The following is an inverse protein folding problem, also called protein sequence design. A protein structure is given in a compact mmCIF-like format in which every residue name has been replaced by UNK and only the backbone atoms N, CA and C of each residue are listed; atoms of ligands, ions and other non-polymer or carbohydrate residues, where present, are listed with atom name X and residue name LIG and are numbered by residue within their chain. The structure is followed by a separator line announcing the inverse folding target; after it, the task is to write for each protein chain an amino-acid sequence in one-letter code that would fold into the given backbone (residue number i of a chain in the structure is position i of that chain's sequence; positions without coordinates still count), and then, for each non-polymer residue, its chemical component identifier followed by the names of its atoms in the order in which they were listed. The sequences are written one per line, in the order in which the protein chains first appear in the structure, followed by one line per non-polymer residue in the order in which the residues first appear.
data_IF_143615136533
#
_entry.id   IF_143615136533
#
_cell.length_a   1.000
_cell.length_b   1.000
_cell.length_c   1.000
_cell.angle_alpha   90.00
_cell.angle_beta   90.00
_cell.angle_gamma   90.00
#
_symmetry.space_group_name_H-M   'P 1'
#
loop_
_entity.id
_entity.type
_entity.pdbx_description
1 polymer ?
#
# COMPACT_ATOMS: atom_id res chain seq x y z
N UNK A 1 -33.17 6.24 -7.35
CA UNK A 1 -33.18 6.86 -5.57
C UNK A 1 -33.14 5.53 -5.08
N UNK A 2 -31.95 5.06 -5.39
CA UNK A 2 -31.59 3.87 -4.92
C UNK A 2 -31.04 4.47 -3.37
N UNK A 3 -31.39 3.47 -2.40
CA UNK A 3 -31.42 3.83 -0.86
C UNK A 3 -29.54 3.14 -0.56
N UNK A 4 -28.90 4.33 -0.34
CA UNK A 4 -27.78 3.18 0.44
C UNK A 4 -28.16 2.18 1.69
N UNK A 5 -27.91 1.11 1.11
CA UNK A 5 -27.91 0.16 2.31
C UNK A 5 -26.68 0.12 3.07
N UNK A 6 -26.67 0.93 4.40
CA UNK A 6 -25.34 0.91 5.49
C UNK A 6 -25.58 -0.61 5.89
N UNK A 7 -24.60 -1.40 5.61
CA UNK A 7 -24.91 -2.78 6.05
C UNK A 7 -23.47 -3.58 6.88
N UNK A 8 -23.52 -3.52 8.17
CA UNK A 8 -22.66 -4.18 8.76
C UNK A 8 -22.86 -5.65 9.44
N UNK A 9 -23.74 -6.01 8.57
CA UNK A 9 -24.04 -7.44 8.56
C UNK A 9 -23.94 -8.67 7.61
N UNK A 10 -23.98 -9.41 7.71
CA UNK A 10 -23.81 -10.48 6.32
C UNK A 10 -24.90 -10.45 5.06
N UNK A 11 -26.42 -10.09 5.61
CA UNK A 11 -27.33 -9.83 4.83
C UNK A 11 -27.53 -8.40 3.86
N UNK A 12 -26.28 -7.92 4.55
CA UNK A 12 -26.48 -5.94 4.19
C UNK A 12 -25.23 -6.54 2.55
N UNK A 13 -24.42 -7.50 3.18
CA UNK A 13 -23.13 -7.67 1.91
C UNK A 13 -23.88 -8.16 1.10
N UNK A 14 -24.34 -9.32 0.80
CA UNK A 14 -25.24 -9.94 -0.35
C UNK A 14 -26.47 -8.81 -1.50
N UNK A 15 -26.66 -8.21 -0.03
CA UNK A 15 -27.53 -7.08 -1.13
C UNK A 15 -26.62 -5.75 -1.69
N UNK A 16 -25.44 -5.58 -1.19
CA UNK A 16 -24.85 -5.08 -2.16
C UNK A 16 -24.18 -5.56 -3.18
N UNK A 17 -24.35 -7.06 -2.99
CA UNK A 17 -23.88 -8.19 -4.46
C UNK A 17 -25.11 -8.67 -5.50
N UNK A 18 -25.87 -8.05 -5.37
CA UNK A 18 -27.78 -7.54 -6.53
C UNK A 18 -26.88 -8.40 -7.91
N UNK A 19 -25.36 -8.29 -8.17
CA UNK A 19 -25.29 -8.74 -9.44
C UNK A 19 -24.38 -9.94 -9.71
N UNK A 20 -24.05 -10.57 -8.31
CA UNK A 20 -23.43 -12.01 -8.45
C UNK A 20 -24.73 -13.09 -8.69
N UNK A 21 -24.43 -14.10 -9.39
CA UNK A 21 -25.07 -15.61 -9.89
C UNK A 21 -25.54 -15.87 -8.90
N UNK A 22 -26.62 -17.14 -8.22
CA UNK A 22 -26.90 -17.92 -7.40
C UNK A 22 -25.87 -18.85 -7.06
N UNK A 23 -25.16 -18.94 -8.23
CA UNK A 23 -23.89 -20.09 -8.17
C UNK A 23 -23.17 -19.63 -7.23
N UNK A 24 -22.79 -18.39 -7.56
CA UNK A 24 -21.45 -17.53 -6.30
C UNK A 24 -22.31 -17.20 -5.29
N UNK A 25 -23.57 -16.79 -5.10
CA UNK A 25 -24.52 -16.58 -4.08
C UNK A 25 -24.36 -17.65 -2.63
N UNK A 26 -24.72 -19.07 -2.97
CA UNK A 26 -24.68 -19.44 -2.45
C UNK A 26 -23.11 -20.37 -1.87
N UNK A 27 -22.90 -20.43 -2.45
CA UNK A 27 -21.05 -20.46 -1.50
C UNK A 27 -20.48 -19.60 -0.70
N UNK A 28 -21.08 -18.53 -1.15
CA UNK A 28 -21.08 -17.30 -0.23
C UNK A 28 -21.70 -17.18 1.00
N UNK A 29 -22.59 -17.35 1.13
CA UNK A 29 -24.02 -17.46 1.96
C UNK A 29 -23.54 -18.68 3.35
N UNK A 30 -23.17 -20.07 2.84
CA UNK A 30 -22.58 -21.13 3.24
C UNK A 30 -21.16 -21.08 4.04
N UNK A 31 -20.16 -20.00 3.04
CA UNK A 31 -18.87 -20.19 3.61
C UNK A 31 -18.95 -18.67 4.66
N UNK A 32 -20.02 -17.88 4.48
CA UNK A 32 -20.22 -16.61 5.98
C UNK A 32 -20.24 -17.66 7.59
N UNK A 33 -21.45 -18.69 7.15
CA UNK A 33 -21.52 -19.68 8.29
C UNK A 33 -20.26 -20.36 8.66
N UNK A 34 -19.11 -20.56 8.28
CA UNK A 34 -17.93 -21.23 9.09
C UNK A 34 -16.80 -20.33 8.88
N UNK A 35 -16.40 -20.74 9.86
CA UNK A 35 -14.98 -20.19 10.24
C UNK A 35 -14.20 -20.23 9.19
N UNK A 36 -13.82 -18.87 8.64
CA UNK A 36 -12.94 -18.73 7.13
C UNK A 36 -11.29 -18.99 8.12
N UNK A 37 -10.85 -20.49 7.74
CA UNK A 37 -9.61 -20.75 8.34
C UNK A 37 -8.62 -20.25 7.14
N UNK A 38 -7.60 -19.83 7.59
CA UNK A 38 -6.24 -19.75 6.98
C UNK A 38 -5.82 -19.21 5.44
N UNK A 39 -4.25 -18.75 5.37
CA UNK A 39 -3.60 -18.56 3.80
C UNK A 39 -4.03 -19.30 2.75
N UNK A 40 -4.46 -19.41 2.03
CA UNK A 40 -4.47 -20.26 1.19
C UNK A 40 -3.06 -21.00 0.37
N UNK A 41 -2.54 -22.24 0.60
CA UNK A 41 -1.36 -22.68 0.18
C UNK A 41 -1.19 -23.20 -1.19
N UNK A 42 -0.47 -23.55 -1.67
CA UNK A 42 -0.34 -24.05 -3.45
C UNK A 42 -1.04 -25.36 -3.28
N UNK A 43 -1.45 -26.27 -2.37
CA UNK A 43 -2.07 -27.28 -2.58
C UNK A 43 -3.79 -27.06 -3.08
N UNK A 44 -4.36 -25.44 -2.26
CA UNK A 44 -5.89 -25.54 -2.77
C UNK A 44 -5.33 -24.55 -4.45
N UNK A 45 -4.62 -24.76 -4.76
CA UNK A 45 -4.72 -24.12 -6.34
C UNK A 45 -4.80 -25.40 -7.07
N UNK A 46 -4.19 -26.41 -6.74
CA UNK A 46 -4.12 -27.50 -7.49
C UNK A 46 -5.08 -28.07 -8.02
N UNK A 47 -5.35 -28.42 -9.12
CA UNK A 47 -6.54 -29.11 -9.93
C UNK A 47 -7.77 -27.50 -10.53
N UNK A 48 -7.51 -26.38 -9.96
CA UNK A 48 -7.86 -25.00 -10.06
C UNK A 48 -7.55 -24.51 -11.72
N UNK A 49 -8.78 -24.18 -12.22
CA UNK A 49 -8.13 -23.28 -13.41
C UNK A 49 -8.22 -21.80 -12.70
N UNK A 50 -7.54 -20.92 -13.74
CA UNK A 50 -6.99 -19.85 -13.21
C UNK A 50 -7.95 -18.85 -13.04
N UNK A 51 -9.32 -19.09 -13.59
CA UNK A 51 -10.89 -18.56 -13.55
C UNK A 51 -11.15 -18.93 -11.97
N UNK A 52 -11.64 -19.96 -12.08
CA UNK A 52 -11.70 -21.04 -10.95
C UNK A 52 -11.44 -20.32 -9.48
N UNK A 53 -9.53 -20.59 -9.48
CA UNK A 53 -9.13 -19.62 -8.51
C UNK A 53 -9.40 -18.68 -8.32
N UNK A 54 -9.61 -17.32 -9.26
CA UNK A 54 -9.75 -16.35 -9.26
C UNK A 54 -10.98 -16.28 -8.62
N UNK A 55 -12.22 -16.48 -8.63
CA UNK A 55 -13.34 -16.88 -8.21
C UNK A 55 -13.25 -17.18 -6.68
N UNK A 56 -12.75 -18.52 -6.57
CA UNK A 56 -12.92 -18.74 -4.95
C UNK A 56 -12.03 -17.97 -3.98
N UNK A 57 -10.80 -17.03 -4.84
CA UNK A 57 -10.05 -16.01 -3.71
C UNK A 57 -11.40 -14.56 -3.62
N UNK A 58 -11.84 -14.20 -5.14
CA UNK A 58 -12.46 -13.13 -4.98
C UNK A 58 -13.87 -13.35 -4.01
N UNK A 59 -14.68 -14.72 -3.67
CA UNK A 59 -15.75 -15.35 -2.88
C UNK A 59 -15.09 -14.69 -1.47
N UNK A 60 -13.89 -15.67 -0.70
CA UNK A 60 -13.66 -15.39 0.32
C UNK A 60 -13.22 -13.98 0.81
N UNK A 61 -12.51 -13.00 -0.09
CA UNK A 61 -12.22 -11.81 0.21
C UNK A 61 -13.76 -11.17 0.60
N UNK A 62 -14.88 -11.21 -0.30
CA UNK A 62 -16.39 -10.70 0.05
C UNK A 62 -17.10 -11.17 1.71
N UNK A 63 -16.03 -12.39 1.53
CA UNK A 63 -16.70 -13.11 2.87
C UNK A 63 -15.86 -12.56 3.74
N UNK A 64 -14.91 -12.15 3.87
CA UNK A 64 -13.88 -11.65 4.66
C UNK A 64 -14.59 -10.31 5.46
N UNK A 65 -15.20 -9.56 4.30
CA UNK A 65 -15.28 -8.13 4.25
C UNK A 65 -16.92 -8.53 5.63
N UNK A 66 -17.65 -9.20 5.03
CA UNK A 66 -18.87 -9.38 6.16
C UNK A 66 -18.72 -9.87 7.47
N UNK A 67 -17.82 -10.17 7.98
CA UNK A 67 -16.99 -10.84 9.35
C UNK A 67 -16.66 -9.46 10.14
N UNK A 68 -16.04 -9.02 9.59
CA UNK A 68 -15.33 -7.84 10.49
C UNK A 68 -14.55 -7.31 9.92
N UNK A 69 -13.46 -5.97 10.68
CA UNK A 69 -12.57 -5.28 9.72
C UNK A 69 -11.16 -6.01 10.23
N UNK A 70 -11.05 -6.45 11.97
CA UNK A 70 -9.87 -7.18 11.87
C UNK A 70 -9.69 -8.66 11.82
N UNK A 71 -10.61 -8.88 11.77
CA UNK A 71 -10.12 -10.47 10.91
C UNK A 71 -10.50 -10.71 9.60
N UNK A 72 -10.75 -9.92 8.75
CA UNK A 72 -9.98 -9.42 7.44
C UNK A 72 -8.66 -9.78 7.35
N UNK A 73 -8.02 -8.07 7.69
CA UNK A 73 -6.70 -7.84 7.85
C UNK A 73 -6.11 -9.05 8.15
N UNK A 74 -5.96 -9.84 9.11
CA UNK A 74 -5.58 -11.16 9.74
C UNK A 74 -5.79 -12.36 8.87
N UNK A 75 -6.46 -12.78 8.12
CA UNK A 75 -6.72 -14.14 7.20
C UNK A 75 -6.90 -13.91 6.17
N UNK A 76 -7.74 -12.92 5.10
CA UNK A 76 -7.72 -12.53 3.69
C UNK A 76 -6.76 -11.53 3.24
N UNK A 77 -6.00 -10.36 4.46
CA UNK A 77 -5.33 -9.24 4.05
C UNK A 77 -5.01 -8.74 2.67
N UNK A 78 -3.48 -8.61 2.08
CA UNK A 78 -3.06 -8.57 1.40
C UNK A 78 -3.87 -9.23 -0.64
N UNK A 79 -4.84 -10.46 -0.09
CA UNK A 79 -5.74 -10.72 -1.68
C UNK A 79 -6.68 -9.96 -1.75
N UNK A 80 -7.20 -8.85 -0.71
CA UNK A 80 -8.21 -7.96 -1.04
C UNK A 80 -7.44 -7.31 -1.93
N UNK A 81 -6.57 -6.74 -2.09
CA UNK A 81 -5.59 -5.80 -2.71
C UNK A 81 -5.46 -6.19 -4.31
N UNK A 82 -4.50 -7.73 -4.15
CA UNK A 82 -4.06 -8.11 -5.07
C UNK A 82 -5.00 -9.27 -6.67
N UNK A 83 -6.51 -9.00 -6.15
CA UNK A 83 -7.17 -9.76 -7.57
C UNK A 83 -8.55 -8.60 -8.37
N UNK A 84 -8.56 -8.90 -8.86
CA UNK A 84 -9.63 -8.07 -9.97
C UNK A 84 -10.96 -9.22 -9.94
N UNK A 85 -11.84 -9.07 -10.13
CA UNK A 85 -12.32 -7.22 -10.55
C UNK A 85 -12.90 -6.51 -9.81
N UNK A 86 -12.24 -5.32 -9.80
CA UNK A 86 -12.19 -4.30 -8.66
C UNK A 86 -13.75 -3.88 -8.17
N UNK A 87 -14.69 -4.24 -8.72
CA UNK A 87 -15.64 -3.07 -8.66
C UNK A 87 -16.65 -4.36 -7.21
N UNK A 88 -16.54 -5.44 -7.21
CA UNK A 88 -17.22 -6.04 -6.25
C UNK A 88 -16.83 -5.84 -4.36
N UNK A 89 -15.37 -6.17 -4.82
CA UNK A 89 -14.87 -5.38 -3.47
C UNK A 89 -15.50 -3.91 -2.97
N UNK A 90 -15.19 -3.03 -4.33
CA UNK A 90 -15.53 -1.43 -3.87
C UNK A 90 -16.73 -1.50 -3.97
N UNK A 91 -18.42 -2.42 -4.20
CA UNK A 91 -19.20 -2.30 -3.58
C UNK A 91 -19.60 -2.26 -2.61
N UNK A 92 -19.02 -3.58 -2.03
CA UNK A 92 -19.39 -3.82 -0.87
C UNK A 92 -18.53 -3.07 0.68
N UNK A 93 -17.19 -2.22 0.44
CA UNK A 93 -16.68 -1.10 0.97
C UNK A 93 -17.67 0.07 1.23
N UNK A 94 -18.52 -0.04 -0.59
CA UNK A 94 -18.96 1.34 -0.39
C UNK A 94 -20.27 1.14 0.13
N UNK A 95 -20.70 0.13 0.59
CA UNK A 95 -22.07 -0.49 1.16
C UNK A 95 -21.75 -0.64 2.86
N UNK A 96 -20.49 0.10 3.12
CA UNK A 96 -20.01 -0.37 4.93
C UNK A 96 -20.52 1.30 4.86
N UNK A 97 -20.37 1.17 6.86
CA UNK A 97 -20.96 2.14 7.46
C UNK A 97 -19.18 3.12 7.37
N UNK A 98 -19.19 4.47 7.63
CA UNK A 98 -18.17 5.38 7.67
C UNK A 98 -17.36 4.53 8.71
N UNK A 99 -17.21 4.44 9.97
CA UNK A 99 -16.36 4.24 11.27
C UNK A 99 -16.15 2.16 10.84
N UNK A 100 -16.77 1.73 10.09
CA UNK A 100 -16.49 0.11 9.58
C UNK A 100 -15.57 0.24 8.43
N UNK A 101 -15.43 1.44 7.79
CA UNK A 101 -14.25 1.92 6.53
C UNK A 101 -13.44 2.36 7.26
N UNK A 102 -13.24 2.95 8.50
CA UNK A 102 -12.01 3.66 8.87
C UNK A 102 -11.31 2.39 9.75
N UNK A 103 -12.25 1.64 10.56
CA UNK A 103 -11.05 0.69 10.84
C UNK A 103 -10.83 -0.39 10.51
N UNK A 104 -11.48 -0.89 8.97
CA UNK A 104 -10.68 -1.44 8.07
C UNK A 104 -9.83 -1.20 7.29
N UNK A 105 -9.71 -0.11 7.28
CA UNK A 105 -8.77 0.87 6.65
C UNK A 105 -7.39 0.43 7.59
N UNK A 106 -7.52 1.25 8.78
CA UNK A 106 -6.73 1.15 9.69
C UNK A 106 -6.14 -0.52 10.08
N UNK A 107 -6.72 -1.64 10.46
CA UNK A 107 -6.61 -2.73 10.16
C UNK A 107 -5.99 -3.20 9.12
N UNK A 108 -6.03 -2.77 8.37
CA UNK A 108 -5.30 -3.39 6.81
C UNK A 108 -4.13 -2.74 6.68
N UNK A 109 -3.85 -1.63 6.85
CA UNK A 109 -2.74 -0.87 6.60
C UNK A 109 -1.72 -1.44 8.01
N UNK A 110 -2.01 -1.47 9.05
CA UNK A 110 -1.24 -2.31 9.87
C UNK A 110 -0.79 -3.42 9.85
N UNK A 111 -1.71 -4.30 9.29
CA UNK A 111 -1.16 -5.71 9.14
C UNK A 111 -0.29 -5.63 7.86
N UNK A 112 -0.38 -4.77 6.41
CA UNK A 112 0.11 -5.06 5.47
C UNK A 112 1.46 -4.80 5.76
N UNK A 113 1.85 -2.95 6.92
CA UNK A 113 3.17 -2.74 7.21
C UNK A 113 3.92 -3.48 8.32
N UNK A 114 3.34 -4.10 8.93
CA UNK A 114 3.50 -4.90 10.29
C UNK A 114 4.62 -6.56 9.42
N UNK A 115 4.30 -6.58 8.02
CA UNK A 115 4.76 -7.62 7.21
C UNK A 115 6.31 -7.32 7.24
N UNK A 116 7.51 -8.19 7.36
CA UNK A 116 8.87 -7.82 7.15
C UNK A 116 9.96 -8.44 6.50
N UNK A 117 8.70 -9.12 5.44
CA UNK A 117 9.86 -9.52 4.14
C UNK A 117 10.06 -8.65 2.89
N UNK A 118 9.94 -7.36 3.01
CA UNK A 118 9.73 -6.89 2.03
C UNK A 118 10.45 -7.34 0.81
N UNK A 119 11.72 -7.94 0.96
CA UNK A 119 11.98 -8.05 -0.41
C UNK A 119 11.76 -10.00 -1.08
N UNK A 120 10.72 -10.19 -0.12
CA UNK A 120 9.64 -11.72 -1.09
C UNK A 120 8.92 -11.11 -1.61
N UNK A 121 8.04 -9.82 -0.91
CA UNK A 121 6.63 -9.27 -2.08
C UNK A 121 7.20 -8.25 -2.87
N UNK A 122 8.11 -8.02 -3.71
CA UNK A 122 8.90 -7.21 -4.44
C UNK A 122 8.10 -6.48 -5.22
N UNK A 123 7.55 -7.13 -6.28
CA UNK A 123 6.68 -6.32 -7.28
C UNK A 123 5.15 -5.91 -6.89
N UNK A 124 5.11 -6.78 -5.82
CA UNK A 124 3.53 -7.40 -5.29
C UNK A 124 3.67 -5.80 -4.58
N UNK A 125 4.31 -4.84 -3.77
CA UNK A 125 4.50 -4.16 -3.09
C UNK A 125 3.49 -2.65 -3.70
N UNK A 126 4.18 -2.64 -4.94
CA UNK A 126 3.31 -1.81 -5.91
C UNK A 126 2.31 -1.53 -6.62
N UNK A 127 1.86 -2.83 -6.74
CA UNK A 127 0.57 -3.51 -6.77
C UNK A 127 -0.51 -3.20 -5.47
N UNK A 128 -0.21 -3.84 -4.61
CA UNK A 128 -1.08 -3.48 -3.01
C UNK A 128 -1.03 -1.55 -3.27
N UNK A 129 -0.01 -1.21 -3.47
CA UNK A 129 0.14 0.51 -3.09
C UNK A 129 -0.95 0.72 -4.32
N UNK A 130 -0.61 0.28 -5.40
CA UNK A 130 -1.50 1.39 -6.73
C UNK A 130 -3.18 0.86 -6.19
N UNK A 131 -3.56 -0.17 -5.72
CA UNK A 131 -4.64 -0.39 -5.38
C UNK A 131 -5.33 -0.07 -4.07
N UNK A 132 -4.37 0.63 -2.86
CA UNK A 132 -4.65 1.56 -2.01
C UNK A 132 -5.01 3.09 -2.79
N UNK A 133 -4.48 3.34 -3.33
CA UNK A 133 -4.31 4.84 -3.96
C UNK A 133 -5.86 5.08 -4.56
N UNK A 134 -5.67 3.55 -5.51
CA UNK A 134 -7.03 3.52 -6.33
C UNK A 134 -8.80 3.23 -5.41
N UNK A 135 -8.40 2.81 -4.18
CA UNK A 135 -9.25 2.64 -3.27
C UNK A 135 -9.86 3.97 -2.54
N UNK A 136 -8.77 4.47 -2.09
CA UNK A 136 -8.37 5.92 -1.45
C UNK A 136 -9.39 7.06 -2.52
N UNK A 137 -9.09 7.45 -3.86
CA UNK A 137 -9.83 7.82 -4.51
C UNK A 137 -11.10 7.40 -4.99
N UNK A 138 -11.22 6.33 -4.66
CA UNK A 138 -12.61 6.38 -4.98
C UNK A 138 -13.37 6.30 -3.59
N UNK A 139 -12.68 6.65 -2.65
CA UNK A 139 -13.55 7.05 -1.26
C UNK A 139 -14.29 6.06 -0.88
N UNK A 140 -13.75 4.53 -1.16
CA UNK A 140 -13.88 3.68 -0.55
C UNK A 140 -13.04 3.26 0.70
N UNK A 141 -11.91 3.57 0.43
CA UNK A 141 -10.98 3.85 1.65
C UNK A 141 -10.75 4.98 2.30
N UNK A 142 -10.35 5.08 3.53
CA UNK A 142 -9.97 6.74 3.84
C UNK A 142 -8.44 6.26 5.23
N UNK A 143 -7.89 6.23 4.07
CA UNK A 143 -6.62 5.90 5.03
C UNK A 143 -6.08 7.74 5.78
N UNK A 144 -5.64 7.79 6.74
CA UNK A 144 -4.97 9.00 7.55
C UNK A 144 -3.55 8.79 6.63
N UNK A 145 -3.68 10.10 5.99
CA UNK A 145 -1.78 10.62 4.76
C UNK A 145 -1.09 10.67 5.90
N UNK A 146 -0.90 10.75 7.47
CA UNK A 146 -0.06 11.00 8.52
C UNK A 146 0.03 9.73 9.35
N UNK A 147 -0.76 8.49 8.92
CA UNK A 147 -0.34 7.56 9.88
C UNK A 147 0.67 7.02 9.51
N UNK A 148 1.45 6.66 10.61
CA UNK A 148 2.75 5.53 10.54
C UNK A 148 2.56 3.94 9.47
N UNK A 149 1.64 3.75 9.25
CA UNK A 149 1.42 2.23 8.34
C UNK A 149 1.20 2.58 6.90
N UNK A 150 0.20 3.99 6.56
CA UNK A 150 -0.04 4.25 5.61
C UNK A 150 1.52 4.57 4.88
N UNK A 151 2.45 5.57 5.65
CA UNK A 151 3.54 5.89 4.76
C UNK A 151 4.41 4.75 4.69
N UNK A 152 4.31 3.68 5.46
CA UNK A 152 5.44 2.48 5.47
C UNK A 152 4.97 1.78 4.03
N UNK A 153 3.31 1.98 4.01
CA UNK A 153 2.78 1.07 1.96
C UNK A 153 3.55 2.19 1.26
N UNK A 154 3.48 3.28 1.18
CA UNK A 154 3.74 4.26 0.57
C UNK A 154 5.46 4.23 0.10
N UNK A 155 6.11 4.39 1.01
CA UNK A 155 7.51 3.84 0.95
C UNK A 155 7.82 2.66 0.75
N UNK A 156 7.45 1.85 0.63
CA UNK A 156 7.40 0.33 0.30
C UNK A 156 6.95 0.49 -1.27
N UNK A 157 5.97 0.48 -1.62
CA UNK A 157 5.06 0.36 -3.06
C UNK A 157 5.96 1.34 -3.84
N UNK A 158 6.32 2.89 -3.55
CA UNK A 158 6.66 3.81 -4.61
C UNK A 158 8.32 3.04 -4.90
N UNK A 159 9.19 2.72 -3.59
CA UNK A 159 10.20 1.74 -4.34
C UNK A 159 10.53 0.94 -5.14
N UNK A 160 9.39 -0.23 -5.55
CA UNK A 160 8.79 -0.85 -6.44
C UNK A 160 8.22 -0.53 -7.62
N UNK A 161 8.09 0.67 -7.90
CA UNK A 161 8.05 1.47 -8.96
C UNK A 161 8.98 1.41 -9.97
N UNK A 162 8.59 2.05 -10.87
CA UNK A 162 9.52 2.36 -12.26
C UNK A 162 10.55 3.62 -12.12
N UNK A 163 9.46 4.57 -10.93
CA UNK A 163 10.81 5.67 -10.74
C UNK A 163 9.56 6.54 -9.70
N UNK A 164 10.02 6.60 -8.26
CA UNK A 164 9.64 7.14 -6.78
C UNK A 164 9.22 8.49 -7.44
N UNK A 165 10.26 9.35 -8.21
CA UNK A 165 9.87 10.63 -8.76
C UNK A 165 8.71 10.71 -10.20
N UNK A 166 8.43 9.64 -10.91
CA UNK A 166 7.82 9.40 -11.73
C UNK A 166 6.10 9.18 -11.20
N UNK A 167 6.03 8.14 -10.25
CA UNK A 167 5.11 7.86 -9.34
C UNK A 167 4.19 9.13 -8.57
N UNK A 168 5.25 9.84 -7.84
CA UNK A 168 5.13 11.37 -7.32
C UNK A 168 3.99 12.11 -7.71
N UNK A 169 5.33 12.42 -9.27
CA UNK A 169 4.75 13.70 -10.30
C UNK A 169 3.18 13.25 -10.87
N UNK A 170 3.01 11.55 -11.11
CA UNK A 170 1.90 11.24 -11.90
C UNK A 170 1.06 11.45 -10.16
N UNK A 171 0.56 12.26 -8.92
CA UNK A 171 -0.21 12.12 -7.59
C UNK A 171 0.19 13.25 -6.71
N UNK A 172 -0.18 14.31 -7.43
CA UNK A 172 0.00 15.66 -6.67
C UNK A 172 -0.73 15.68 -5.05
N UNK A 173 -1.38 15.05 -4.82
CA UNK A 173 -2.01 15.06 -3.67
C UNK A 173 -0.84 14.26 -2.42
N UNK A 174 -0.31 13.15 -2.73
CA UNK A 174 1.20 13.13 -2.36
C UNK A 174 2.43 13.83 -2.20
N UNK A 175 2.52 14.57 -2.93
CA UNK A 175 3.62 15.58 -3.15
C UNK A 175 3.03 16.66 -2.38
N UNK A 176 1.85 17.35 -2.14
CA UNK A 176 1.19 18.49 -1.50
C UNK A 176 1.10 17.72 0.26
N UNK A 177 0.79 16.60 0.59
CA UNK A 177 0.32 16.37 2.16
C UNK A 177 1.43 15.20 2.58
N UNK A 178 0.95 14.15 2.03
CA UNK A 178 1.73 13.04 2.16
C UNK A 178 3.11 12.39 2.50
N UNK A 179 4.16 13.46 1.73
CA UNK A 179 5.47 13.35 1.35
C UNK A 179 5.91 13.70 2.72
N UNK A 180 5.36 14.77 2.99
CA UNK A 180 5.78 15.63 4.36
C UNK A 180 5.53 15.25 5.83
N UNK A 181 4.79 14.21 5.79
CA UNK A 181 5.07 13.47 7.12
C UNK A 181 6.05 12.70 7.41
N UNK A 182 6.88 11.83 6.26
CA UNK A 182 8.16 11.30 6.23
C UNK A 182 9.31 12.13 7.16
N UNK A 183 8.98 13.83 7.49
CA UNK A 183 10.06 14.10 8.35
C UNK A 183 9.56 13.60 9.62
N UNK A 184 8.18 13.34 9.95
CA UNK A 184 7.97 13.40 11.33
C UNK A 184 8.27 11.95 12.01
N UNK A 185 8.56 12.06 13.15
CA UNK A 185 9.01 10.94 14.07
C UNK A 185 8.33 9.83 14.43
N UNK A 186 8.32 8.97 13.52
CA UNK A 186 7.73 7.76 13.43
C UNK A 186 8.81 6.52 13.35
N UNK A 187 9.18 5.66 14.69
CA UNK A 187 9.94 4.81 14.28
C UNK A 187 9.77 3.40 13.17
N UNK A 188 8.89 3.08 13.06
CA UNK A 188 8.58 2.54 11.33
C UNK A 188 8.69 2.86 10.29
N UNK A 189 8.50 4.03 9.80
CA UNK A 189 8.60 4.87 8.58
C UNK A 189 10.11 4.95 8.29
N UNK A 190 10.85 5.41 9.54
CA UNK A 190 11.92 5.31 9.61
C UNK A 190 13.24 4.47 9.54
N UNK A 191 12.55 3.41 10.07
CA UNK A 191 13.44 1.61 9.48
C UNK A 191 12.80 1.27 8.04
N UNK A 192 11.38 2.34 7.81
CA UNK A 192 11.22 1.42 6.11
C UNK A 192 11.90 2.39 4.91
N UNK A 193 12.22 3.35 5.73
CA UNK A 193 13.35 4.39 4.77
C UNK A 193 15.03 3.93 5.00
N UNK A 194 15.17 4.04 5.64
CA UNK A 194 16.56 3.09 5.88
C UNK A 194 16.57 2.05 5.29
N UNK A 195 15.62 1.15 5.46
CA UNK A 195 15.85 -0.21 4.87
C UNK A 195 16.01 -0.15 3.52
N UNK A 196 15.22 0.74 2.33
CA UNK A 196 15.08 1.24 1.36
C UNK A 196 16.46 1.59 0.75
N UNK A 197 17.22 2.20 1.67
CA UNK A 197 18.71 2.37 1.20
C UNK A 197 19.78 1.51 1.04
N UNK A 198 19.85 0.58 2.01
CA UNK A 198 20.64 -0.33 2.05
C UNK A 198 20.34 -1.42 0.60
N UNK A 199 18.99 -1.92 0.04
CA UNK A 199 18.91 -2.72 -0.50
C UNK A 199 18.47 -2.89 -1.91
N UNK A 200 18.49 -1.31 -2.61
CA UNK A 200 18.14 -1.04 -3.73
C UNK A 200 19.13 0.08 -4.25
N UNK A 201 18.42 0.28 -5.84
CA UNK A 201 19.51 0.83 -6.91
C UNK A 201 20.09 2.64 -6.05
N UNK A 202 20.97 2.40 -5.74
CA UNK A 202 21.63 3.83 -5.45
C UNK A 202 20.36 4.86 -6.24
N UNK A 203 20.58 5.24 -7.77
CA UNK A 203 19.69 6.11 -8.77
C UNK A 203 18.38 6.45 -8.25
N UNK A 204 17.76 5.20 -7.27
CA UNK A 204 15.80 5.05 -7.00
C UNK A 204 16.32 4.96 -5.34
N UNK A 205 17.20 5.34 -4.42
CA UNK A 205 16.15 5.43 -3.24
C UNK A 205 15.53 6.72 -2.85
N UNK A 206 14.78 6.46 -1.90
CA UNK A 206 13.91 7.86 -1.38
C UNK A 206 14.89 9.37 -0.68
N UNK A 207 16.09 9.37 -0.95
CA UNK A 207 16.72 10.23 -0.46
C UNK A 207 16.71 10.57 -1.91
N UNK A 208 17.44 10.23 -2.78
CA UNK A 208 17.70 10.65 -4.07
C UNK A 208 16.34 11.25 -4.62
N UNK A 209 15.33 10.11 -4.55
CA UNK A 209 14.15 10.65 -4.96
C UNK A 209 13.39 12.05 -4.46
N UNK A 210 13.64 12.63 -3.11
CA UNK A 210 13.17 13.41 -2.99
C UNK A 210 13.72 14.66 -3.12
N UNK A 211 14.79 15.07 -3.63
CA UNK A 211 15.75 15.95 -4.56
C UNK A 211 15.48 16.06 -5.27
N UNK A 212 15.51 15.03 -6.14
CA UNK A 212 15.38 15.15 -7.68
C UNK A 212 13.67 15.49 -7.94
N UNK A 213 13.04 15.36 -7.13
CA UNK A 213 11.51 16.05 -7.01
C UNK A 213 11.55 17.73 -7.10
N UNK A 214 12.65 17.79 -5.81
CA UNK A 214 12.64 19.23 -5.55
C UNK A 214 13.21 19.93 -6.85
N UNK A 215 14.67 19.49 -7.28
CA UNK A 215 15.14 19.76 -8.45
C UNK A 215 13.98 19.93 -9.63
N UNK A 216 12.97 19.14 -10.01
CA UNK A 216 11.93 19.34 -11.00
C UNK A 216 10.92 19.77 -10.24
N UNK A 217 11.12 20.90 -9.35
CA UNK A 217 9.71 21.62 -9.20
C UNK A 217 8.61 20.64 -8.32
N UNK A 218 8.42 19.76 -8.30
CA UNK A 218 7.45 18.97 -7.95
C UNK A 218 7.13 19.06 -6.34
N UNK A 219 8.06 19.11 -5.91
CA UNK A 219 8.30 19.61 -4.36
C UNK A 219 9.10 21.20 -4.19
N UNK A 220 8.77 21.92 -3.25
CA UNK A 220 9.11 22.88 -2.76
C UNK A 220 10.68 23.22 -2.36
N UNK A 221 11.46 23.18 -3.21
CA UNK A 221 13.40 23.25 -2.32
C UNK A 221 13.49 23.66 -1.07
N UNK A 222 12.72 24.47 -0.51
CA UNK A 222 12.73 25.13 0.38
C UNK A 222 12.70 24.41 1.78
N UNK A 223 11.09 24.43 1.71
CA UNK A 223 10.38 23.44 2.52
C UNK A 223 11.13 22.30 2.75
N UNK A 224 11.43 21.71 1.63
CA UNK A 224 12.08 20.38 1.80
C UNK A 224 13.55 20.47 2.56
N UNK A 225 14.44 21.67 2.45
CA UNK A 225 15.28 21.46 3.28
C UNK A 225 15.14 21.83 4.69
N UNK A 226 14.25 22.95 5.03
CA UNK A 226 14.01 23.18 5.89
C UNK A 226 13.30 21.85 7.13
N UNK A 227 12.20 20.82 6.26
CA UNK A 227 11.89 19.92 6.72
C UNK A 227 12.59 18.84 7.43
N UNK A 228 14.16 18.44 6.58
CA UNK A 228 15.11 17.84 6.60
C UNK A 228 15.79 18.49 7.50
N UNK A 229 16.08 19.66 7.90
CA UNK A 229 16.99 19.99 8.94
C UNK A 229 16.03 19.78 10.17
N UNK A 230 15.01 20.19 10.08
CA UNK A 230 14.34 19.75 11.34
C UNK A 230 14.19 18.46 11.89
N UNK A 231 14.31 17.31 10.40
CA UNK A 231 13.93 16.40 11.32
C UNK A 231 15.51 15.66 11.65
N UNK A 232 16.57 16.57 10.91
CA UNK A 232 17.90 15.81 11.20
C UNK A 232 18.35 16.31 12.83
N UNK A 233 17.64 17.34 13.48
CA UNK A 233 17.76 18.08 15.14
C UNK A 233 16.73 17.10 16.22
N UNK A 234 15.68 16.33 15.46
CA UNK A 234 14.82 15.89 16.52
C UNK A 234 15.10 15.13 17.17
N UNK A 235 15.50 15.02 18.62
CA UNK A 235 15.95 14.19 19.43
C UNK A 235 15.11 12.80 19.82
N UNK A 236 13.92 12.68 19.11
CA UNK A 236 13.04 11.58 19.17
C UNK A 236 13.38 11.02 17.81
N UNK A 237 14.53 10.69 17.06
CA UNK A 237 14.32 10.59 16.21
C UNK A 237 15.81 9.37 16.64
N UNK A 238 16.39 8.18 16.11
CA UNK A 238 17.77 7.68 15.76
C UNK A 238 18.86 8.56 15.47
N UNK A 239 20.13 8.39 15.56
CA UNK A 239 21.55 9.06 15.71
C UNK A 239 21.30 8.85 13.85
N UNK A 240 21.12 7.39 13.20
CA UNK A 240 21.12 7.06 12.09
C UNK A 240 19.89 7.99 11.00
N UNK A 241 19.15 7.96 11.80
CA UNK A 241 17.81 8.40 10.98
C UNK A 241 18.57 10.05 10.63
N UNK A 242 18.44 10.72 11.84
CA UNK A 242 18.93 11.78 11.69
C UNK A 242 20.35 12.16 10.72
N UNK A 243 21.09 11.81 10.82
CA UNK A 243 21.82 11.26 9.73
C UNK A 243 21.52 11.36 8.43
N UNK A 244 20.53 10.51 8.23
CA UNK A 244 19.75 10.43 6.73
C UNK A 244 19.17 11.75 6.34
N UNK A 245 18.70 12.78 7.48
CA UNK A 245 17.89 13.94 6.85
C UNK A 245 19.08 14.87 6.27
N UNK A 246 19.95 14.86 7.21
CA UNK A 246 21.46 15.59 6.94
C UNK A 246 21.86 16.03 5.60
N UNK A 247 21.59 14.76 5.01
CA UNK A 247 22.07 14.77 3.42
C UNK A 247 21.66 15.49 2.67
N UNK A 248 20.25 15.12 2.94
CA UNK A 248 18.67 15.84 2.08
C UNK A 248 19.80 17.67 1.64
N UNK A 249 19.48 18.40 2.69
CA UNK A 249 20.17 19.65 2.53
C UNK A 249 21.63 19.83 1.64
N UNK A 250 22.15 18.50 2.29
CA UNK A 250 23.67 18.96 1.11
C UNK A 250 23.71 18.53 -0.27
N UNK A 251 22.60 17.84 -0.58
CA UNK A 251 22.55 16.93 -1.57
C UNK A 251 21.92 18.29 -2.61
N UNK A 252 20.70 19.18 -2.09
CA UNK A 252 20.14 20.13 -2.59
C UNK A 252 21.29 21.39 -2.93
N UNK A 253 22.12 21.07 -1.74
CA UNK A 253 22.86 22.04 -2.29
C UNK A 253 24.42 22.29 -3.44
N UNK A 254 24.61 20.95 -3.47
CA UNK A 254 25.41 19.71 -5.06
C UNK A 254 25.12 19.07 -5.34
N UNK A 255 24.05 19.53 -6.56
CA UNK A 255 23.19 18.39 -6.83
C UNK A 255 24.35 17.04 -7.50
N UNK A 256 25.82 17.36 -7.69
CA UNK A 256 26.56 16.31 -8.39
C UNK A 256 27.40 15.37 -7.42
N UNK A 257 26.65 15.36 -6.56
CA UNK A 257 26.24 14.22 -5.43
C UNK A 257 25.21 13.22 -5.72
N UNK A 258 24.12 13.88 -6.40
CA UNK A 258 23.77 12.72 -7.19
C UNK A 258 24.09 11.61 -8.29
N UNK A 259 23.49 10.04 -7.71
CA UNK A 259 24.06 9.06 -8.14
C UNK A 259 23.48 9.62 -9.51
N UNK A 260 24.07 9.32 -10.46
CA UNK A 260 23.48 9.12 -12.22
C UNK A 260 21.74 8.41 -11.96
N UNK A 261 21.32 9.07 -12.73
CA UNK A 261 20.24 8.19 -13.36
C UNK A 261 20.74 6.91 -14.42
N UNK A 262 20.25 5.50 -14.17
CA UNK A 262 21.01 4.15 -14.82
C UNK A 262 19.53 5.07 -16.54
N UNK A 263 20.59 4.90 -17.47
CA UNK A 263 19.96 5.18 -19.07
C UNK A 263 18.92 4.60 -19.44
N UNK A 264 18.73 3.09 -19.04
CA UNK A 264 17.66 2.27 -19.18
C UNK A 264 17.70 1.39 -18.01
N UNK A 265 16.56 0.84 -17.14
CA UNK A 265 16.86 -0.73 -16.51
C UNK A 265 15.57 -0.90 -15.59
N UNK A 266 15.00 -1.85 -15.86
CA UNK A 266 14.15 -2.42 -14.44
C UNK A 266 14.44 -2.06 -13.26
N UNK A 267 14.11 -2.30 -12.26
CA UNK A 267 14.41 -2.01 -10.87
C UNK A 267 15.44 -3.52 -10.52
N UNK A 268 16.70 -2.99 -9.98
CA UNK A 268 17.55 -4.17 -9.86
C UNK A 268 17.57 -5.21 -9.34
N UNK A 269 17.67 -6.40 -10.13
CA UNK A 269 17.43 -7.76 -9.63
C UNK A 269 17.60 -8.25 -7.85
N UNK A 270 17.96 -7.48 -6.81
CA UNK A 270 17.52 -7.57 -5.62
C UNK A 270 16.73 -7.86 -5.00
N UNK A 271 15.29 -7.72 -5.88
CA UNK A 271 14.16 -9.02 -5.59
C UNK A 271 13.24 -9.24 -6.16
N UNK A 272 14.13 -9.43 -7.57
CA UNK A 272 13.29 -10.54 -8.79
C UNK A 272 13.68 -11.54 -8.61
N UNK A 273 12.53 -12.25 -7.84
CA UNK A 273 12.43 -13.58 -7.66
C UNK A 273 12.17 -14.29 -9.19
N UNK A 274 12.28 -14.99 -9.70
CA UNK A 274 12.53 -15.41 -10.86
C UNK A 274 10.89 -15.24 -11.60
N UNK A 275 10.63 -15.22 -12.17
CA UNK A 275 9.39 -15.40 -12.58
C UNK A 275 9.85 -16.29 -13.87
N UNK A 276 9.36 -18.14 -12.50
CA UNK A 276 9.34 -19.24 -13.50
C UNK A 276 9.01 -18.94 -14.76
N UNK A 277 9.57 -19.31 -15.76
CA UNK A 277 9.67 -19.44 -17.13
C UNK A 277 8.80 -20.66 -17.29
#
# INVERSE_FOLDING_TARGET
MVALFEADNGDGVLAALSGLSDDVRVPAWEALRRRLCAVLGPEQRQGLTDQAWSERIRTRALLALAVGPVDVAKRVGSYVYLHPPATDVERVLASRTREWREAFTEATLHAEAAETEVGLFGPLWWDIWRRLRHLERAGALRPDGTSPHYLVLMVRGLLFSDSIVGAIGADPELAERSIWSLFEPAPVVQKALLGSERYWNPGNTWRVALVRLALTGILDRQRLADAAAVAAEDGRMKRNHRSWYRRIPQMLADPDLLPQVPDHGPPPPGNQLRRPS
#
